data_IF_929798908441
#
_entry.id   IF_929798908441
#
_cell.length_a   1.000
_cell.length_b   1.000
_cell.length_c   1.000
_cell.angle_alpha   90.00
_cell.angle_beta   90.00
_cell.angle_gamma   90.00
#
_symmetry.space_group_name_H-M   'P 1'
#
loop_
_entity.id
_entity.type
_entity.pdbx_description
1 polymer ?
#
# COMPACT_ATOMS: atom_id res chain seq x y z
N UNK A 1 14.36 77.64 71.94
CA UNK A 1 15.72 77.33 71.88
C UNK A 1 16.35 76.37 71.07
N UNK A 2 16.79 76.23 70.37
CA UNK A 2 17.59 75.29 69.80
C UNK A 2 17.25 74.15 68.91
N UNK A 3 16.43 73.84 67.73
CA UNK A 3 17.33 72.97 66.79
C UNK A 3 17.15 72.21 66.65
N UNK A 4 16.63 71.09 65.32
CA UNK A 4 17.63 71.04 64.68
C UNK A 4 17.62 68.92 64.37
N UNK A 5 17.20 68.56 63.02
CA UNK A 5 17.10 68.44 61.72
C UNK A 5 16.40 67.17 61.19
N UNK A 6 15.97 67.75 59.79
CA UNK A 6 16.21 66.75 58.58
C UNK A 6 15.07 65.21 58.09
N UNK A 7 14.94 65.39 57.46
CA UNK A 7 14.67 64.40 55.59
C UNK A 7 13.65 62.91 56.31
N UNK A 8 12.63 62.46 55.45
CA UNK A 8 13.30 62.58 53.91
C UNK A 8 11.86 61.78 53.43
N UNK A 9 11.49 62.54 52.48
CA UNK A 9 10.88 62.18 50.68
C UNK A 9 9.07 61.33 51.20
N UNK A 10 8.06 61.74 50.57
CA UNK A 10 7.73 61.50 49.18
C UNK A 10 7.14 60.39 48.94
N UNK A 11 5.84 60.23 48.99
CA UNK A 11 4.70 59.69 47.87
C UNK A 11 5.19 58.34 47.78
N UNK A 12 3.60 57.79 47.93
CA UNK A 12 3.29 57.13 47.00
C UNK A 12 1.51 56.07 47.24
N UNK A 13 0.79 56.52 47.19
CA UNK A 13 -0.46 56.42 46.79
C UNK A 13 -0.64 55.74 45.48
N UNK A 14 -1.24 54.60 45.69
CA UNK A 14 -1.80 53.53 44.25
C UNK A 14 -1.16 52.82 44.02
N UNK A 15 -1.42 51.71 44.22
CA UNK A 15 -1.16 50.53 43.79
C UNK A 15 -2.68 49.42 43.83
N UNK A 16 -3.59 49.39 43.26
CA UNK A 16 -4.84 49.06 43.11
C UNK A 16 -4.39 47.47 42.84
N UNK A 17 -5.20 46.43 43.10
CA UNK A 17 -4.79 44.95 43.25
C UNK A 17 -4.72 44.50 42.02
N UNK A 18 -3.86 43.99 41.57
CA UNK A 18 -4.18 43.21 40.28
C UNK A 18 -2.43 42.11 40.50
N UNK A 19 -2.68 40.88 40.67
CA UNK A 19 -1.29 40.10 40.80
C UNK A 19 -2.23 39.10 41.54
N UNK A 20 -3.10 38.32 40.88
CA UNK A 20 -3.42 37.37 41.25
C UNK A 20 -4.83 36.27 39.79
N UNK A 21 -3.65 36.71 38.73
CA UNK A 21 -4.40 36.21 37.31
C UNK A 21 -3.02 35.57 36.61
N UNK A 22 -2.01 34.50 37.26
CA UNK A 22 -0.84 34.53 36.42
C UNK A 22 -0.48 32.95 37.28
N UNK A 23 -1.41 31.91 37.60
CA UNK A 23 -0.96 30.66 37.95
C UNK A 23 -1.64 29.40 37.63
N UNK A 24 -2.58 30.36 36.68
CA UNK A 24 -3.35 29.07 35.95
C UNK A 24 -3.45 28.95 34.14
N UNK A 25 -2.49 30.01 33.59
CA UNK A 25 -1.95 29.69 32.49
C UNK A 25 -0.86 29.05 32.57
N UNK A 26 -1.70 27.41 32.39
CA UNK A 26 -0.37 26.28 31.63
C UNK A 26 -1.02 26.59 29.90
N UNK A 27 0.42 27.55 29.45
CA UNK A 27 0.16 27.64 28.04
C UNK A 27 0.10 26.42 27.61
N UNK A 28 -1.23 25.89 27.38
CA UNK A 28 -1.93 25.15 26.03
C UNK A 28 -0.53 25.06 25.19
N UNK A 29 -0.07 24.21 24.74
CA UNK A 29 1.01 23.56 23.76
C UNK A 29 0.05 24.01 22.62
N UNK A 30 0.00 24.81 21.57
CA UNK A 30 -1.00 24.99 20.28
C UNK A 30 -0.83 23.94 19.47
N UNK A 31 -1.86 22.88 19.29
CA UNK A 31 -2.02 21.58 18.92
C UNK A 31 -0.79 21.94 17.48
N UNK A 32 0.11 20.83 17.16
CA UNK A 32 0.26 20.78 16.13
C UNK A 32 0.31 19.05 15.29
N UNK A 33 -0.33 19.53 14.00
CA UNK A 33 -0.63 17.95 12.93
C UNK A 33 0.82 17.99 12.35
N UNK A 34 1.19 16.51 12.10
CA UNK A 34 2.68 16.49 12.25
C UNK A 34 2.08 15.21 10.75
N UNK A 35 2.83 15.74 10.07
CA UNK A 35 2.19 14.24 9.08
C UNK A 35 3.52 13.95 8.15
N UNK A 36 3.36 12.97 7.41
CA UNK A 36 4.72 12.53 6.38
C UNK A 36 3.92 12.24 5.15
N UNK A 37 4.18 12.45 4.04
CA UNK A 37 3.40 12.33 2.47
C UNK A 37 4.59 11.96 1.72
N UNK A 38 4.49 10.89 1.18
CA UNK A 38 5.00 10.23 -0.34
C UNK A 38 4.92 11.28 -1.42
N UNK A 39 6.39 11.76 -1.74
CA UNK A 39 6.36 12.37 -2.92
C UNK A 39 6.42 12.04 -4.00
N UNK A 40 6.63 10.54 -4.33
CA UNK A 40 6.71 9.93 -5.31
C UNK A 40 5.16 9.48 -5.71
N UNK A 41 4.11 9.21 -4.95
CA UNK A 41 2.80 8.62 -5.16
C UNK A 41 2.41 9.98 -5.94
N UNK A 42 1.49 9.69 -6.66
CA UNK A 42 0.77 10.69 -7.52
C UNK A 42 -0.68 11.21 -6.52
N UNK A 43 -0.94 10.92 -5.27
CA UNK A 43 -1.76 11.48 -4.12
C UNK A 43 -0.93 12.59 -3.34
N UNK A 44 0.23 12.84 -3.40
CA UNK A 44 0.97 13.66 -2.75
C UNK A 44 0.40 15.57 -2.18
N UNK A 45 0.10 15.62 -3.86
CA UNK A 45 -0.53 17.29 -3.85
C UNK A 45 -1.73 17.06 -2.81
N UNK A 46 -2.43 16.16 -3.06
CA UNK A 46 -4.19 16.35 -2.66
C UNK A 46 -3.75 15.63 -0.81
N UNK A 47 -3.03 14.91 -0.82
CA UNK A 47 -2.79 14.43 0.80
C UNK A 47 -2.28 16.06 1.32
N UNK A 48 -1.19 16.68 0.75
CA UNK A 48 -0.72 17.74 1.53
C UNK A 48 -1.91 18.92 1.76
N UNK A 49 -3.18 19.20 0.79
CA UNK A 49 -4.29 19.64 0.53
C UNK A 49 -4.69 19.30 1.65
N UNK A 50 -5.13 17.93 1.55
CA UNK A 50 -6.05 17.06 2.82
C UNK A 50 -5.21 17.90 4.55
N UNK A 51 -3.91 17.84 4.79
CA UNK A 51 -3.43 17.93 5.69
C UNK A 51 -3.46 19.24 6.44
N UNK A 52 -3.83 20.35 5.16
CA UNK A 52 -3.86 21.58 5.35
C UNK A 52 -4.96 21.75 5.99
N UNK A 53 -5.81 21.36 4.88
CA UNK A 53 -7.57 21.12 5.66
C UNK A 53 -8.15 20.63 6.80
N UNK A 54 -7.02 19.65 7.18
CA UNK A 54 -7.32 18.86 8.93
C UNK A 54 -7.00 20.08 9.83
N UNK A 55 -5.60 20.92 9.72
CA UNK A 55 -4.73 21.57 10.77
C UNK A 55 -5.63 22.73 10.64
N UNK A 56 -6.29 23.48 9.77
CA UNK A 56 -7.55 24.55 9.84
C UNK A 56 -8.95 24.36 10.52
N UNK A 57 -9.08 23.06 10.45
CA UNK A 57 -10.50 22.40 10.88
C UNK A 57 -10.08 21.77 12.27
N UNK A 58 -9.14 21.91 12.68
CA UNK A 58 -8.98 21.64 14.44
C UNK A 58 -7.84 22.83 14.84
N UNK A 59 -7.88 24.17 14.16
CA UNK A 59 -7.13 24.76 14.84
C UNK A 59 -5.87 24.91 15.08
N UNK A 60 -4.99 23.94 13.93
CA UNK A 60 -3.91 23.20 14.87
C UNK A 60 -2.52 23.99 13.69
N UNK A 61 -1.14 23.92 14.20
CA UNK A 61 -0.26 24.36 12.42
C UNK A 61 -0.17 23.13 12.32
N UNK A 62 0.33 23.34 11.29
CA UNK A 62 0.75 21.79 10.47
C UNK A 62 2.06 21.77 9.94
N UNK A 63 2.73 21.02 10.13
CA UNK A 63 3.90 20.56 9.64
C UNK A 63 4.46 18.94 9.03
N UNK A 64 4.48 19.70 7.41
CA UNK A 64 4.96 18.21 6.77
C UNK A 64 6.28 18.17 6.14
N UNK A 65 6.08 16.77 6.65
CA UNK A 65 7.56 15.75 6.26
C UNK A 65 7.36 15.41 4.85
N UNK A 66 8.08 15.02 3.94
CA UNK A 66 8.24 14.73 2.55
C UNK A 66 9.37 13.51 2.64
N UNK A 67 9.07 12.34 2.09
CA UNK A 67 9.92 11.78 1.85
C UNK A 67 9.87 10.52 0.57
N UNK A 68 10.59 10.20 0.00
CA UNK A 68 10.23 9.53 -1.24
C UNK A 68 10.27 7.86 -1.25
N UNK A 69 9.49 7.23 -1.82
CA UNK A 69 9.35 6.07 -1.82
C UNK A 69 10.05 5.47 -2.61
N UNK A 70 9.91 5.98 -4.18
CA UNK A 70 9.95 5.37 -5.16
C UNK A 70 11.82 5.26 -5.86
N UNK A 71 12.30 6.49 -4.85
CA UNK A 71 14.24 6.49 -5.28
C UNK A 71 14.44 5.58 -4.36
N UNK A 72 15.54 4.75 -5.04
CA UNK A 72 16.26 3.69 -4.17
C UNK A 72 16.46 2.70 -4.89
N UNK A 73 17.48 1.38 -4.58
CA UNK A 73 17.33 0.63 -5.17
C UNK A 73 16.46 -0.81 -3.70
N UNK A 74 16.34 -0.19 -2.84
CA UNK A 74 15.72 -0.85 -1.51
C UNK A 74 13.85 -0.77 -1.50
N UNK A 75 13.14 -1.59 -1.80
CA UNK A 75 11.51 -1.47 -1.44
C UNK A 75 11.33 -0.76 -0.77
N UNK A 76 10.67 0.39 0.05
CA UNK A 76 9.93 0.94 0.57
C UNK A 76 9.36 -0.46 1.86
N UNK A 77 9.33 -0.62 3.54
CA UNK A 77 8.82 -1.77 3.77
C UNK A 77 8.11 -1.29 5.13
N UNK A 78 7.56 -1.67 5.81
CA UNK A 78 6.61 -1.52 7.58
C UNK A 78 7.93 -1.01 8.60
N UNK A 79 9.26 -1.74 8.31
CA UNK A 79 9.95 -0.68 9.05
C UNK A 79 10.47 0.87 9.04
N UNK A 80 10.39 0.84 7.55
CA UNK A 80 10.05 2.31 6.89
C UNK A 80 9.52 2.86 7.43
N UNK A 81 8.02 2.61 7.46
CA UNK A 81 6.76 3.44 7.49
C UNK A 81 6.74 3.46 9.27
N UNK A 82 7.15 2.69 9.97
CA UNK A 82 7.48 2.46 11.26
C UNK A 82 8.11 3.75 11.58
N UNK A 83 9.85 3.85 11.39
CA UNK A 83 10.30 4.62 11.65
C UNK A 83 10.04 6.21 11.45
N UNK A 84 9.19 6.50 10.46
CA UNK A 84 8.83 7.49 10.02
C UNK A 84 8.02 8.05 10.91
N UNK A 85 7.09 6.71 11.31
CA UNK A 85 5.39 7.16 12.54
C UNK A 85 6.41 7.27 13.90
N UNK A 86 7.72 6.80 14.06
CA UNK A 86 8.03 6.98 15.52
C UNK A 86 9.14 8.64 15.86
N UNK A 87 9.79 9.02 14.30
CA UNK A 87 10.80 9.79 14.48
C UNK A 87 10.57 11.08 14.08
N UNK A 88 9.56 10.93 12.77
CA UNK A 88 9.15 12.38 12.00
C UNK A 88 8.14 12.76 12.03
N UNK A 89 7.02 12.02 12.29
CA UNK A 89 5.60 12.48 11.97
C UNK A 89 4.29 11.29 12.91
N UNK A 90 3.41 12.09 13.19
CA UNK A 90 2.32 11.48 13.71
C UNK A 90 1.72 11.04 13.11
N UNK A 91 1.34 11.13 12.23
CA UNK A 91 0.49 10.24 10.58
C UNK A 91 1.39 10.19 9.45
N UNK A 92 1.06 8.77 9.12
CA UNK A 92 2.09 9.00 7.69
C UNK A 92 0.84 8.75 6.76
N UNK A 93 0.65 9.29 6.18
CA UNK A 93 -0.60 9.38 4.63
C UNK A 93 -0.52 8.12 3.49
N UNK A 94 -1.16 8.07 2.79
CA UNK A 94 -1.26 7.15 1.69
C UNK A 94 -1.24 5.42 1.71
N UNK A 95 -1.50 5.03 2.89
CA UNK A 95 -0.85 3.70 3.13
C UNK A 95 -2.55 3.07 2.29
N UNK A 96 -2.09 1.91 2.02
CA UNK A 96 -3.27 1.41 1.09
C UNK A 96 -3.70 0.02 1.76
N UNK A 97 -4.97 -0.06 2.07
CA UNK A 97 -5.14 -1.19 3.21
C UNK A 97 -6.10 -1.71 1.74
N UNK A 98 -6.11 -2.65 1.28
CA UNK A 98 -7.13 -3.59 0.55
C UNK A 98 -8.40 -4.27 1.29
N UNK A 99 -9.77 -3.58 0.84
CA UNK A 99 -10.77 -4.11 1.12
C UNK A 99 -11.70 -5.42 1.47
N UNK A 100 -10.89 -6.11 0.67
CA UNK A 100 -10.88 -7.66 0.66
C UNK A 100 -10.10 -7.99 1.71
N UNK A 101 -8.91 -7.29 2.39
CA UNK A 101 -7.94 -7.96 3.58
C UNK A 101 -9.07 -8.09 4.60
N UNK A 102 -9.28 -9.34 5.25
CA UNK A 102 -9.76 -9.36 6.67
C UNK A 102 -8.91 -9.06 7.51
N UNK A 103 -7.64 -9.07 7.84
CA UNK A 103 -6.44 -8.70 8.50
C UNK A 103 -5.37 -8.22 8.06
N UNK A 104 -5.28 -6.85 8.42
CA UNK A 104 -3.41 -6.14 7.71
C UNK A 104 -2.95 -6.47 9.10
N UNK A 105 -1.68 -7.06 8.77
CA UNK A 105 -0.62 -6.89 9.63
C UNK A 105 0.59 -5.53 9.37
N UNK A 106 0.23 -4.75 10.29
CA UNK A 106 1.09 -3.24 9.98
C UNK A 106 2.45 -2.98 10.67
N UNK A 107 2.97 -4.57 10.96
CA UNK A 107 4.38 -3.88 12.11
C UNK A 107 4.29 -3.70 13.71
N UNK A 108 3.29 -3.65 14.11
CA UNK A 108 3.58 -2.91 15.47
C UNK A 108 2.58 -0.77 14.89
N UNK A 109 2.38 -0.43 13.73
CA UNK A 109 1.69 0.16 13.43
C UNK A 109 0.48 -0.04 14.08
N UNK A 110 -0.53 1.35 13.69
CA UNK A 110 -2.35 1.13 13.67
C UNK A 110 -2.44 1.94 12.50
N UNK A 111 -3.95 1.97 12.03
CA UNK A 111 -4.17 2.45 10.97
C UNK A 111 -5.65 3.12 11.59
N UNK A 112 -5.35 4.63 11.03
CA UNK A 112 -6.48 5.60 10.98
C UNK A 112 -8.02 5.22 10.53
N UNK A 113 -9.23 5.96 10.39
CA UNK A 113 -9.82 5.41 9.67
C UNK A 113 -9.82 5.69 8.31
N UNK A 114 -10.40 5.32 7.34
CA UNK A 114 -10.24 5.72 5.67
C UNK A 114 -10.69 6.72 5.64
N UNK A 115 -10.23 7.55 4.94
CA UNK A 115 -10.30 8.95 4.51
C UNK A 115 -10.19 9.48 3.26
N UNK A 116 -9.70 8.17 2.78
CA UNK A 116 -10.19 8.13 0.76
C UNK A 116 -10.18 6.85 0.47
N UNK A 117 -11.22 6.42 -0.59
CA UNK A 117 -11.41 4.75 -1.31
C UNK A 117 -11.09 4.74 -3.29
N UNK A 118 -10.56 4.31 -3.24
CA UNK A 118 -9.56 3.79 -4.53
C UNK A 118 -9.55 2.52 -4.98
N UNK A 119 -9.21 2.60 -6.44
CA UNK A 119 -8.76 1.19 -7.11
C UNK A 119 -7.91 1.40 -8.31
N UNK A 120 -7.63 0.08 -8.81
CA UNK A 120 -7.37 -0.04 -10.21
C UNK A 120 -9.21 -0.04 -10.86
N UNK A 121 -8.40 0.61 -12.48
CA UNK A 121 -9.61 1.31 -12.89
C UNK A 121 -9.11 0.55 -14.73
N UNK A 122 -10.61 -0.14 -15.32
CA UNK A 122 -10.26 -0.05 -16.67
C UNK A 122 -10.35 1.20 -17.00
N UNK A 123 -9.40 1.89 -18.20
CA UNK A 123 -9.30 2.94 -19.03
C UNK A 123 -9.08 3.29 -19.89
N UNK A 124 -10.35 3.01 -20.81
CA UNK A 124 -11.03 3.38 -22.65
C UNK A 124 -11.11 4.15 -22.97
N UNK A 125 -11.03 4.40 -23.90
CA UNK A 125 -11.28 5.41 -25.19
C UNK A 125 -12.61 5.76 -24.92
N UNK A 126 -13.28 6.87 -24.54
CA UNK A 126 -14.88 7.46 -24.48
C UNK A 126 -15.52 6.82 -25.02
N UNK A 127 -15.18 6.78 -26.43
CA UNK A 127 -16.34 6.18 -27.32
C UNK A 127 -16.31 4.30 -27.25
N UNK A 128 -15.59 3.69 -26.39
CA UNK A 128 -15.62 2.82 -26.09
C UNK A 128 -16.70 2.11 -25.28
N UNK A 129 -17.28 1.21 -25.83
CA UNK A 129 -18.49 0.33 -25.05
C UNK A 129 -18.65 -0.24 -23.85
N UNK A 130 -16.96 -0.39 -23.72
CA UNK A 130 -16.58 -1.61 -22.36
C UNK A 130 -16.66 -1.11 -21.05
N UNK A 131 -17.36 -1.23 -20.06
CA UNK A 131 -16.89 -0.70 -18.92
C UNK A 131 -16.38 -1.39 -18.34
N UNK A 132 -16.21 -2.69 -18.48
CA UNK A 132 -15.50 -3.84 -18.07
C UNK A 132 -14.79 -5.00 -18.54
N UNK A 133 -14.04 -5.52 -18.33
CA UNK A 133 -13.21 -6.51 -18.69
C UNK A 133 -13.92 -7.29 -20.00
N UNK A 134 -15.13 -8.03 -19.38
CA UNK A 134 -15.70 -8.63 -20.23
C UNK A 134 -16.52 -8.48 -21.35
N UNK A 135 -16.81 -7.34 -21.57
CA UNK A 135 -17.09 -6.34 -22.38
C UNK A 135 -16.06 -6.06 -23.37
N UNK A 136 -14.58 -6.15 -23.08
CA UNK A 136 -13.51 -5.76 -24.41
C UNK A 136 -13.81 -6.62 -25.62
N UNK A 137 -13.43 -6.33 -26.59
CA UNK A 137 -13.74 -7.42 -27.88
C UNK A 137 -12.49 -8.17 -28.10
N UNK A 138 -12.77 -9.46 -28.35
CA UNK A 138 -11.52 -10.74 -28.34
C UNK A 138 -10.21 -10.08 -28.90
N UNK A 139 -9.50 -10.65 -28.43
CA UNK A 139 -8.18 -9.92 -28.89
C UNK A 139 -7.79 -8.48 -28.42
N UNK A 140 -8.84 -7.91 -27.69
CA UNK A 140 -7.95 -6.66 -27.43
C UNK A 140 -7.10 -6.30 -26.25
N UNK A 141 -5.88 -5.48 -27.16
CA UNK A 141 -5.16 -5.03 -26.11
C UNK A 141 -5.25 -4.82 -24.68
N UNK A 142 -4.39 -4.82 -23.66
CA UNK A 142 -4.92 -4.24 -22.38
C UNK A 142 -3.74 -3.97 -21.71
N UNK A 143 -3.49 -2.81 -21.57
CA UNK A 143 -1.92 -2.59 -20.86
C UNK A 143 -1.73 -2.70 -19.43
N UNK A 144 -1.13 -3.09 -18.85
CA UNK A 144 -0.94 -2.82 -16.60
C UNK A 144 0.64 -2.75 -16.73
N UNK A 145 0.52 -2.17 -15.06
CA UNK A 145 1.96 -2.03 -14.77
C UNK A 145 2.17 -3.08 -14.13
N UNK A 146 3.63 -2.97 -14.29
CA UNK A 146 4.54 -4.20 -13.35
C UNK A 146 4.24 -4.83 -12.29
N UNK A 147 4.45 -5.65 -11.91
CA UNK A 147 4.11 -5.91 -10.14
C UNK A 147 3.25 -5.19 -9.36
N UNK A 148 1.64 -5.18 -10.48
CA UNK A 148 0.70 -4.75 -9.85
C UNK A 148 -0.77 -5.76 -9.87
N UNK A 149 -1.67 -5.83 -8.92
CA UNK A 149 -2.61 -6.59 -8.67
C UNK A 149 -3.20 -7.21 -10.68
N UNK A 150 -3.56 -6.27 -11.48
CA UNK A 150 -3.89 -6.73 -12.90
C UNK A 150 -3.12 -7.27 -13.63
N UNK A 151 -1.89 -7.68 -13.10
CA UNK A 151 -1.34 -8.66 -13.90
C UNK A 151 -2.17 -10.36 -14.08
N UNK A 152 -2.84 -10.42 -12.55
CA UNK A 152 -3.33 -11.90 -12.57
C UNK A 152 -4.57 -11.62 -13.08
N UNK A 153 -5.45 -11.32 -13.44
CA UNK A 153 -6.68 -10.61 -14.45
C UNK A 153 -6.90 -11.29 -15.51
N UNK A 154 -5.63 -11.70 -16.37
CA UNK A 154 -5.27 -12.06 -17.44
C UNK A 154 -5.18 -13.62 -17.34
N UNK A 155 -5.73 -14.18 -16.36
CA UNK A 155 -5.54 -15.93 -16.07
C UNK A 155 -7.08 -16.16 -16.46
N UNK A 156 -8.34 -15.30 -16.25
CA UNK A 156 -9.59 -15.26 -15.91
C UNK A 156 -9.83 -14.70 -17.00
N UNK A 157 -9.17 -14.06 -17.83
CA UNK A 157 -9.18 -13.11 -19.14
C UNK A 157 -8.11 -13.85 -20.16
N UNK A 158 -8.45 -15.03 -20.53
CA UNK A 158 -7.68 -15.45 -21.96
C UNK A 158 -7.36 -15.12 -23.30
N UNK A 159 -8.85 -14.13 -23.37
CA UNK A 159 -9.20 -13.43 -24.93
C UNK A 159 -9.13 -12.15 -25.28
N UNK A 160 -7.75 -11.51 -23.75
CA UNK A 160 -7.20 -10.53 -23.48
C UNK A 160 -5.91 -10.54 -24.12
N UNK A 161 -5.27 -9.51 -24.26
CA UNK A 161 -3.32 -10.03 -24.83
C UNK A 161 -2.93 -8.92 -23.68
N UNK A 162 -2.53 -9.03 -22.99
CA UNK A 162 -1.94 -8.65 -21.69
C UNK A 162 -0.51 -7.46 -22.19
N UNK A 163 -0.31 -6.34 -22.37
CA UNK A 163 0.96 -5.32 -22.47
C UNK A 163 1.23 -5.36 -21.09
N UNK A 164 2.44 -5.02 -20.56
CA UNK A 164 2.84 -4.71 -19.66
C UNK A 164 4.37 -3.90 -19.45
N UNK A 165 3.92 -2.43 -19.09
CA UNK A 165 4.82 -1.51 -18.71
C UNK A 165 5.46 -1.61 -17.22
N UNK A 166 6.77 -1.26 -17.44
CA UNK A 166 7.63 -1.34 -16.22
C UNK A 166 7.13 -0.07 -15.19
N UNK A 167 6.29 1.10 -15.73
CA UNK A 167 5.71 2.29 -14.58
C UNK A 167 4.39 2.74 -15.22
N UNK A 168 3.24 3.10 -14.26
CA UNK A 168 2.22 3.72 -14.75
C UNK A 168 2.74 4.52 -16.03
N UNK A 169 3.45 5.70 -15.80
CA UNK A 169 3.26 6.61 -16.82
C UNK A 169 3.59 6.38 -18.26
N UNK A 170 4.61 4.94 -18.49
CA UNK A 170 4.91 4.38 -19.48
C UNK A 170 3.52 3.70 -19.96
N UNK A 171 2.99 2.85 -18.93
CA UNK A 171 1.28 2.28 -19.63
C UNK A 171 0.53 3.09 -19.83
N UNK A 172 0.14 4.59 -19.02
CA UNK A 172 -0.35 6.05 -20.14
C UNK A 172 0.06 6.42 -21.14
N UNK A 173 1.32 6.52 -21.99
CA UNK A 173 1.65 6.58 -23.08
C UNK A 173 1.33 5.80 -23.44
N UNK A 174 1.46 4.53 -23.52
CA UNK A 174 1.28 3.60 -24.71
C UNK A 174 -0.08 3.28 -24.58
N UNK A 175 -1.04 3.70 -23.98
CA UNK A 175 -3.07 3.65 -24.40
C UNK A 175 -3.09 4.90 -24.85
N UNK A 176 -2.28 6.19 -24.27
CA UNK A 176 -2.78 7.41 -25.11
C UNK A 176 -2.19 7.70 -26.66
N UNK A 177 -1.23 6.93 -27.12
CA UNK A 177 -0.93 6.62 -28.30
C UNK A 177 -1.63 5.75 -28.82
N UNK A 178 -2.63 5.45 -28.60
CA UNK A 178 -3.33 4.47 -28.84
C UNK A 178 -2.68 2.72 -29.81
N UNK A 179 -1.85 2.62 -28.84
CA UNK A 179 -0.93 1.25 -29.29
C UNK A 179 -2.11 0.17 -28.45
N UNK A 180 -2.81 0.32 -27.67
CA UNK A 180 -3.67 -0.52 -26.59
C UNK A 180 -5.10 -0.57 -27.07
N UNK A 181 -5.73 -1.00 -26.63
CA UNK A 181 -7.58 -0.94 -26.81
C UNK A 181 -8.04 -0.29 -25.49
N UNK A 182 -7.54 -0.52 -24.22
CA UNK A 182 -7.73 -0.44 -22.89
C UNK A 182 -6.32 -0.63 -22.22
N UNK A 183 -6.16 0.26 -20.81
CA UNK A 183 -5.46 0.07 -19.53
C UNK A 183 -5.93 -0.50 -18.09
N UNK A 184 -5.08 -1.60 -17.35
CA UNK A 184 -5.85 -1.10 -16.07
C UNK A 184 -4.93 -1.03 -15.38
N UNK A 185 -5.04 0.14 -14.88
CA UNK A 185 -4.18 1.12 -14.17
C UNK A 185 -4.91 1.53 -12.84
N UNK A 186 -3.75 2.23 -11.92
CA UNK A 186 -4.14 2.79 -10.74
C UNK A 186 -4.67 3.95 -10.43
N UNK A 187 -5.91 4.36 -10.54
CA UNK A 187 -7.22 5.49 -10.33
C UNK A 187 -6.39 7.04 -9.97
N UNK A 188 -5.79 6.99 -9.12
CA UNK A 188 -5.18 8.24 -9.10
C UNK A 188 -4.24 8.60 -9.85
N UNK A 189 -3.14 7.73 -10.42
CA UNK A 189 -2.43 8.03 -11.43
C UNK A 189 -3.12 8.40 -12.74
N UNK A 190 -4.07 7.51 -12.81
CA UNK A 190 -4.43 7.75 -14.18
C UNK A 190 -5.59 9.18 -14.48
N UNK A 191 -5.90 9.73 -12.76
CA UNK A 191 -6.68 11.01 -13.33
C UNK A 191 -5.44 12.29 -13.52
N UNK A 192 -4.30 11.61 -12.41
CA UNK A 192 -3.71 12.91 -12.40
C UNK A 192 -2.98 13.22 -13.78
N UNK A 193 -2.46 11.83 -14.87
CA UNK A 193 -2.39 12.18 -16.26
C UNK A 193 -3.08 12.64 -17.21
N UNK A 194 -4.29 12.02 -16.87
CA UNK A 194 -5.13 12.67 -17.64
C UNK A 194 -5.57 13.83 -17.68
N UNK A 195 -5.32 14.50 -16.62
CA UNK A 195 -5.58 16.28 -16.31
C UNK A 195 -4.35 16.98 -16.85
N UNK A 196 -2.87 16.32 -16.71
CA UNK A 196 -1.69 17.13 -16.85
C UNK A 196 -1.96 17.31 -18.27
N UNK A 197 -2.61 16.37 -19.42
CA UNK A 197 -2.35 16.37 -20.64
C UNK A 197 -3.28 16.47 -21.32
N UNK A 198 -4.63 17.12 -20.49
CA UNK A 198 -5.59 17.36 -21.19
C UNK A 198 -6.61 16.41 -22.13
N UNK A 199 -6.42 15.17 -21.24
CA UNK A 199 -7.19 13.74 -22.38
C UNK A 199 -8.85 13.45 -21.60
N UNK A 200 -9.17 14.47 -20.60
CA UNK A 200 -9.87 13.96 -19.92
C UNK A 200 -11.46 13.67 -20.41
N UNK A 201 -11.24 14.26 -21.63
CA UNK A 201 -12.82 14.27 -22.38
C UNK A 201 -12.17 13.24 -23.69
N UNK A 202 -11.07 12.49 -23.76
CA UNK A 202 -10.32 11.85 -24.57
C UNK A 202 -10.85 9.94 -24.19
N UNK A 203 -10.45 9.81 -22.83
CA UNK A 203 -10.24 8.63 -21.84
C UNK A 203 -11.54 8.57 -20.92
N UNK A 204 -11.86 7.39 -20.42
CA UNK A 204 -12.81 7.50 -19.53
C UNK A 204 -12.65 5.99 -18.23
N UNK A 205 -12.46 6.45 -17.14
CA UNK A 205 -11.45 5.04 -16.04
C UNK A 205 -13.19 4.54 -15.72
N UNK A 206 -13.11 3.77 -15.37
CA UNK A 206 -14.14 2.30 -15.29
C UNK A 206 -13.71 1.74 -13.83
N UNK A 207 -14.15 2.12 -12.52
CA UNK A 207 -13.62 1.18 -11.50
C UNK A 207 -14.19 -0.01 -11.34
N UNK A 208 -12.76 -1.33 -11.47
CA UNK A 208 -12.99 -2.31 -11.34
C UNK A 208 -13.28 -3.06 -10.04
N UNK A 209 -14.35 -4.35 -10.20
CA UNK A 209 -14.95 -4.59 -8.82
C UNK A 209 -14.35 -6.00 -9.59
N UNK A 210 -13.22 -6.47 -9.29
CA UNK A 210 -12.34 -7.59 -8.96
C UNK A 210 -12.03 -7.77 -7.63
N UNK A 211 -11.32 -8.92 -7.48
CA UNK A 211 -10.81 -9.22 -5.82
C UNK A 211 -9.60 -8.20 -5.92
N UNK A 212 -9.30 -7.68 -4.99
CA UNK A 212 -7.65 -7.11 -4.54
C UNK A 212 -7.33 -5.81 -5.56
N UNK A 213 -8.21 -5.43 -6.38
CA UNK A 213 -8.41 -4.28 -7.04
C UNK A 213 -9.06 -3.12 -6.38
N UNK A 214 -9.54 -2.97 -4.99
CA UNK A 214 -9.91 -1.48 -4.37
C UNK A 214 -9.04 -1.32 -2.95
N UNK A 215 -8.96 -0.85 -2.76
CA UNK A 215 -8.52 0.11 -1.65
C UNK A 215 -9.24 1.29 -0.73
N UNK A 216 -8.67 1.32 0.72
CA UNK A 216 -8.67 2.49 1.23
C UNK A 216 -7.59 3.03 1.82
N UNK A 217 -7.37 4.21 1.69
CA UNK A 217 -6.31 4.79 2.03
C UNK A 217 -6.29 5.04 3.38
N UNK A 218 -5.45 5.05 4.50
CA UNK A 218 -5.60 5.47 5.60
C UNK A 218 -4.41 6.08 6.05
N UNK A 219 -4.09 6.30 7.28
CA UNK A 219 -3.08 7.23 7.83
C UNK A 219 -2.34 6.12 8.79
N UNK A 220 -1.26 5.53 8.51
CA UNK A 220 -0.63 4.95 9.67
C UNK A 220 0.27 5.60 10.99
N UNK A 221 -0.15 5.21 11.72
CA UNK A 221 0.86 5.62 13.34
C UNK A 221 1.36 4.82 14.57
N UNK A 222 2.20 5.66 14.76
CA UNK A 222 2.64 4.63 16.28
C UNK A 222 1.96 4.97 17.10
N UNK A 223 1.72 3.76 18.34
CA UNK A 223 0.77 3.87 19.37
C UNK A 223 0.76 5.44 20.68
N UNK A 224 1.72 5.90 20.37
CA UNK A 224 1.91 7.39 21.14
C UNK A 224 1.68 8.10 20.42
N UNK A 225 0.96 8.01 19.07
CA UNK A 225 0.54 8.98 18.64
C UNK A 225 -1.05 9.04 17.93
N UNK A 226 -1.50 8.04 18.95
CA UNK A 226 -3.21 8.05 19.14
C UNK A 226 -4.24 8.86 19.64
N UNK A 227 -4.19 9.72 20.15
CA UNK A 227 -4.47 11.12 20.07
C UNK A 227 -4.43 12.06 19.13
N UNK A 228 -3.64 12.28 18.19
CA UNK A 228 -3.41 12.95 16.65
C UNK A 228 -4.23 11.93 16.03
N UNK A 229 -4.01 10.48 16.00
CA UNK A 229 -5.06 9.99 14.89
C UNK A 229 -6.59 10.10 15.01
N UNK A 230 -6.83 10.19 16.10
CA UNK A 230 -8.43 10.35 16.82
C UNK A 230 -8.91 11.74 16.28
N UNK A 231 -7.57 12.92 16.51
CA UNK A 231 -8.31 14.16 16.24
C UNK A 231 -8.69 14.14 15.03
N UNK A 232 -7.40 13.42 13.99
CA UNK A 232 -7.06 13.57 12.79
C UNK A 232 -8.74 12.89 12.09
N UNK A 233 -9.20 11.85 12.57
CA UNK A 233 -10.43 10.78 12.24
C UNK A 233 -11.57 11.49 12.50
N UNK A 234 -11.51 12.00 13.65
CA UNK A 234 -12.76 13.53 13.69
C UNK A 234 -12.95 14.71 12.97
N UNK A 235 -11.92 14.62 12.35
CA UNK A 235 -11.82 15.96 10.96
C UNK A 235 -12.49 15.40 10.02
N UNK A 236 -11.37 14.34 9.53
CA UNK A 236 -12.60 13.44 8.67
C UNK A 236 -13.92 12.90 8.58
N UNK A 237 -14.11 12.78 9.96
CA UNK A 237 -15.94 12.71 9.60
C UNK A 237 -16.69 13.48 9.75
N UNK A 238 -16.21 14.85 9.88
CA UNK A 238 -16.62 16.34 9.73
C UNK A 238 -16.40 16.90 8.61
N UNK A 239 -15.79 17.01 7.75
CA UNK A 239 -15.13 17.09 6.32
C UNK A 239 -15.74 16.68 5.43
N UNK A 240 -16.21 15.26 5.89
CA UNK A 240 -17.22 14.24 5.13
C UNK A 240 -18.74 14.58 5.19
N UNK A 241 -19.10 15.07 6.16
CA UNK A 241 -20.80 15.35 7.02
C UNK A 241 -20.66 16.60 6.30
N UNK A 242 -19.95 17.58 5.96
CA UNK A 242 -19.95 18.86 5.67
C UNK A 242 -19.52 19.02 3.74
N UNK A 243 -19.57 17.47 3.23
CA UNK A 243 -18.61 17.33 1.74
C UNK A 243 -17.61 17.98 1.62
N UNK A 244 -16.51 19.08 2.35
CA UNK A 244 -15.29 19.17 2.53
C UNK A 244 -14.45 18.41 2.07
N UNK A 245 -14.50 16.94 2.06
CA UNK A 245 -13.69 16.18 1.75
C UNK A 245 -13.58 15.18 0.77
N UNK A 246 -14.85 15.43 -0.31
CA UNK A 246 -15.38 14.88 -1.21
C UNK A 246 -14.28 16.25 -2.12
N UNK A 247 -14.61 17.71 -1.90
CA UNK A 247 -14.16 18.47 -3.11
C UNK A 247 -12.48 18.90 -2.50
N UNK A 248 -11.65 18.14 -1.88
CA UNK A 248 -10.76 18.30 -1.40
C UNK A 248 -10.21 16.94 -2.64
N UNK A 249 -10.58 15.31 -2.57
CA UNK A 249 -10.53 14.07 -2.82
C UNK A 249 -10.87 14.32 -4.94
N UNK A 250 -11.64 15.12 -5.04
CA UNK A 250 -12.27 14.98 -6.15
C UNK A 250 -11.39 15.65 -7.79
N UNK A 251 -11.39 15.16 -8.45
CA UNK A 251 -12.10 13.86 -9.36
C UNK A 251 -11.20 12.67 -8.85
N UNK A 252 -9.73 12.61 -8.27
CA UNK A 252 -8.88 11.57 -8.24
C UNK A 252 -9.51 10.49 -7.43
N UNK A 253 -9.86 10.73 -6.15
CA UNK A 253 -10.60 9.31 -5.31
C UNK A 253 -11.95 9.92 -4.88
N UNK A 254 -12.62 8.86 -4.26
CA UNK A 254 -13.84 8.91 -3.41
C UNK A 254 -13.23 9.14 -2.21
N UNK A 255 -14.29 9.52 -1.33
CA UNK A 255 -14.44 9.76 0.39
C UNK A 255 -14.79 8.24 0.76
N UNK A 256 -13.36 7.73 1.58
CA UNK A 256 -13.42 6.86 2.46
C UNK A 256 -15.01 6.32 2.60
N UNK A 257 -15.03 4.74 2.96
CA UNK A 257 -16.19 4.71 3.85
C UNK A 257 -16.24 4.80 5.21
N UNK A 258 -17.21 5.61 5.91
CA UNK A 258 -17.67 5.88 7.30
C UNK A 258 -17.06 5.04 8.40
N UNK A 259 -16.57 4.06 9.60
CA UNK A 259 -16.52 3.59 10.15
C UNK A 259 -18.33 3.43 11.01
N UNK A 260 -18.68 2.23 10.51
CA UNK A 260 -19.88 2.46 11.14
C UNK A 260 -20.03 2.45 12.88
N UNK A 261 -20.81 3.63 13.11
CA UNK A 261 -20.77 4.12 15.16
C UNK A 261 -20.92 2.98 15.68
N UNK A 262 -20.09 2.20 16.13
CA UNK A 262 -20.07 1.12 17.29
C UNK A 262 -20.37 2.33 18.42
N UNK A 263 -22.14 1.55 18.85
CA UNK A 263 -21.91 2.39 20.55
C UNK A 263 -21.15 1.85 21.41
N UNK A 264 -20.64 2.85 22.29
CA UNK A 264 -20.17 2.50 23.38
C UNK A 264 -20.45 1.26 24.39
N UNK A 265 -19.65 -0.29 24.23
CA UNK A 265 -19.73 -1.22 25.53
C UNK A 265 -18.42 -1.48 25.56
N UNK A 266 -18.12 -1.38 26.72
CA UNK A 266 -16.91 -2.19 27.70
C UNK A 266 -16.92 -3.47 27.17
N UNK A 267 -15.76 -4.14 27.05
CA UNK A 267 -15.68 -5.30 26.63
C UNK A 267 -15.29 -5.97 28.20
N UNK A 268 -15.52 -7.08 28.32
CA UNK A 268 -15.26 -8.32 29.43
C UNK A 268 -14.76 -9.47 28.96
N UNK A 269 -13.94 -10.17 28.69
CA UNK A 269 -13.24 -11.06 27.99
C UNK A 269 -13.77 -12.47 29.32
N UNK A 270 -13.73 -13.51 28.74
CA UNK A 270 -13.37 -14.91 29.10
C UNK A 270 -12.53 -15.44 28.50
N UNK A 271 -11.90 -16.36 29.25
CA UNK A 271 -10.08 -17.02 29.10
C UNK A 271 -10.08 -17.91 28.28
N UNK A 272 -9.49 -17.89 27.20
CA UNK A 272 -9.18 -19.42 26.42
C UNK A 272 -9.06 -20.85 26.89
N UNK A 273 -9.64 -21.96 26.44
CA UNK A 273 -8.88 -22.83 26.24
C UNK A 273 -8.24 -23.66 25.10
N UNK A 274 -7.33 -23.85 25.47
CA UNK A 274 -5.80 -24.66 24.50
C UNK A 274 -6.47 -25.72 23.76
N UNK A 275 -6.52 -26.28 23.07
CA UNK A 275 -6.30 -27.85 22.41
C UNK A 275 -5.20 -27.78 20.61
N UNK A 276 -4.38 -28.21 21.11
CA UNK A 276 -3.87 -29.09 19.98
C UNK A 276 -3.32 -28.44 18.26
N UNK A 277 -2.33 -28.44 18.48
CA UNK A 277 -1.06 -28.07 17.13
C UNK A 277 -1.25 -29.78 16.28
N UNK A 278 -1.31 -29.24 15.08
CA UNK A 278 -0.86 -30.54 13.80
C UNK A 278 0.09 -29.29 13.23
N UNK A 279 0.66 -29.70 12.93
CA UNK A 279 2.00 -28.82 12.16
C UNK A 279 1.61 -30.19 11.23
N UNK A 280 1.29 -30.23 9.72
CA UNK A 280 1.56 -30.73 8.62
C UNK A 280 2.64 -30.06 8.11
N UNK A 281 3.60 -31.66 7.68
CA UNK A 281 5.09 -31.74 7.40
C UNK A 281 4.77 -30.91 5.62
N UNK A 282 5.33 -30.30 5.34
CA UNK A 282 5.57 -29.82 3.80
C UNK A 282 5.54 -31.16 2.96
N UNK A 283 4.56 -30.90 1.81
CA UNK A 283 4.52 -32.00 1.15
C UNK A 283 5.97 -32.35 -0.05
N UNK A 284 6.73 -33.34 -0.37
CA UNK A 284 8.05 -33.43 -1.29
C UNK A 284 7.53 -33.73 -2.55
N UNK A 285 7.90 -31.97 -3.29
CA UNK A 285 6.88 -32.13 -4.48
C UNK A 285 8.32 -32.19 -5.75
N UNK A 286 9.28 -32.18 -5.16
CA UNK A 286 10.23 -32.10 -6.64
C UNK A 286 11.48 -32.93 -6.10
N UNK A 287 12.86 -33.38 -7.15
CA UNK A 287 13.72 -34.16 -6.90
C UNK A 287 14.71 -33.42 -6.59
N UNK A 288 16.04 -33.71 -5.38
CA UNK A 288 17.15 -32.75 -5.12
C UNK A 288 17.97 -31.93 -7.13
N UNK A 289 18.05 -32.98 -7.96
CA UNK A 289 18.63 -33.03 -8.64
C UNK A 289 17.75 -31.55 -9.60
N UNK A 290 16.91 -31.45 -9.68
CA UNK A 290 16.06 -30.31 -10.26
C UNK A 290 16.09 -29.23 -9.52
N UNK A 291 16.17 -29.19 -7.94
CA UNK A 291 16.27 -28.02 -7.41
C UNK A 291 17.66 -27.27 -7.70
N UNK A 292 18.74 -28.54 -7.77
CA UNK A 292 19.91 -27.87 -8.10
C UNK A 292 20.64 -27.63 -9.35
N UNK A 293 19.70 -28.29 -10.87
CA UNK A 293 19.59 -27.58 -11.76
C UNK A 293 18.70 -26.06 -12.21
N UNK A 294 17.88 -26.09 -11.46
CA UNK A 294 17.00 -24.87 -11.21
C UNK A 294 18.21 -23.45 -10.44
N UNK A 295 18.54 -23.74 -9.61
CA UNK A 295 19.26 -23.09 -9.37
C UNK A 295 20.37 -22.36 -9.94
N UNK A 296 20.79 -22.80 -10.77
CA UNK A 296 21.72 -22.58 -11.98
C UNK A 296 21.18 -21.90 -12.80
N UNK A 297 19.66 -22.29 -13.34
CA UNK A 297 19.00 -21.34 -14.20
C UNK A 297 18.57 -19.91 -13.66
N UNK A 298 18.11 -20.17 -12.47
CA UNK A 298 17.44 -19.17 -11.60
C UNK A 298 19.10 -18.05 -11.47
N UNK A 299 19.64 -18.81 -10.89
CA UNK A 299 21.26 -17.54 -11.46
C UNK A 299 21.36 -16.94 -12.65
N UNK A 300 21.04 -17.60 -13.81
CA UNK A 300 21.15 -17.06 -15.57
C UNK A 300 20.27 -16.29 -15.86
N UNK A 301 18.50 -16.48 -14.98
CA UNK A 301 17.64 -16.12 -15.90
C UNK A 301 16.55 -15.03 -14.93
N UNK A 302 17.28 -15.58 -13.64
CA UNK A 302 16.18 -14.59 -12.25
C UNK A 302 16.47 -13.77 -12.07
N UNK A 303 18.47 -13.90 -11.23
CA UNK A 303 18.46 -13.38 -10.32
C UNK A 303 19.37 -11.98 -10.22
N UNK A 304 19.47 -11.19 -11.33
CA UNK A 304 19.34 -10.13 -11.86
C UNK A 304 18.51 -9.20 -11.31
N UNK A 305 16.79 -9.23 -11.31
CA UNK A 305 16.13 -8.94 -10.79
C UNK A 305 15.89 -9.38 -9.40
N UNK A 306 15.62 -10.52 -8.92
CA UNK A 306 15.16 -11.39 -7.45
C UNK A 306 16.59 -11.68 -6.75
N UNK A 307 17.74 -11.30 -7.19
CA UNK A 307 19.15 -11.21 -6.34
C UNK A 307 19.76 -12.78 -6.09
N UNK A 308 20.42 -13.24 -6.35
CA UNK A 308 21.25 -14.51 -6.01
C UNK A 308 20.91 -15.76 -4.71
N UNK A 309 20.48 -14.37 -4.14
CA UNK A 309 19.81 -15.28 -2.51
C UNK A 309 18.28 -15.35 -2.29
N UNK A 310 17.83 -14.93 -3.63
CA UNK A 310 16.00 -14.87 -3.84
C UNK A 310 15.56 -13.45 -2.55
N UNK A 311 16.75 -12.60 -2.54
CA UNK A 311 16.71 -11.31 -1.58
C UNK A 311 15.70 -10.16 -2.02
N UNK A 312 15.32 -10.39 -3.50
CA UNK A 312 14.91 -9.29 -4.29
C UNK A 312 15.64 -8.31 -4.56
N UNK A 313 15.63 -7.34 -5.47
CA UNK A 313 16.72 -6.41 -5.59
C UNK A 313 15.53 -4.96 -7.16
N UNK A 314 15.37 -5.41 -8.26
CA UNK A 314 14.45 -4.65 -8.72
C UNK A 314 13.16 -5.73 -8.90
N UNK A 315 13.39 -7.12 -8.60
CA UNK A 315 12.02 -7.88 -8.62
C UNK A 315 12.05 -8.04 -7.31
N UNK A 316 10.56 -8.81 -6.61
CA UNK A 316 10.07 -9.02 -5.30
C UNK A 316 11.35 -10.11 -4.62
N UNK A 317 11.63 -9.87 -2.90
CA UNK A 317 12.04 -10.59 -2.62
C UNK A 317 11.56 -12.45 -2.97
N UNK A 318 11.82 -13.67 -3.53
CA UNK A 318 11.24 -14.95 -3.72
C UNK A 318 11.42 -15.96 -2.58
N UNK A 319 11.47 -15.32 -1.46
CA UNK A 319 11.74 -16.35 0.07
C UNK A 319 11.70 -15.74 1.27
N UNK A 320 11.15 -16.08 2.43
CA UNK A 320 11.38 -14.89 3.30
C UNK A 320 9.77 -15.13 3.97
N UNK A 321 9.47 -14.16 4.76
CA UNK A 321 8.27 -13.92 5.19
C UNK A 321 7.17 -12.92 4.51
N UNK A 322 7.61 -12.51 3.94
CA UNK A 322 6.89 -11.26 2.74
C UNK A 322 6.76 -12.18 1.50
N UNK A 323 7.61 -13.45 0.98
CA UNK A 323 6.94 -13.92 0.08
C UNK A 323 6.03 -15.46 0.00
N UNK A 324 5.09 -14.98 -0.50
CA UNK A 324 3.80 -16.25 -0.38
C UNK A 324 3.66 -16.88 1.11
N UNK A 325 3.39 -15.63 2.04
CA UNK A 325 3.02 -15.93 3.18
C UNK A 325 1.58 -17.11 3.45
N UNK A 326 1.63 -17.99 4.62
CA UNK A 326 0.50 -18.27 4.75
C UNK A 326 -0.45 -18.42 4.50
N UNK A 327 -1.26 -16.91 4.85
CA UNK A 327 -2.23 -16.10 4.86
C UNK A 327 -3.06 -15.98 3.58
N UNK A 328 -1.92 -16.05 2.31
CA UNK A 328 -2.53 -15.66 1.30
C UNK A 328 -3.01 -16.52 0.40
N UNK A 329 -2.86 -17.73 1.11
CA UNK A 329 -3.41 -19.36 0.36
C UNK A 329 -2.75 -19.18 -0.80
N UNK A 330 -1.81 -18.79 -1.57
CA UNK A 330 -0.80 -19.72 -2.64
C UNK A 330 -0.98 -20.92 -3.02
N UNK A 331 -1.49 -21.70 -3.46
CA UNK A 331 -0.75 -22.80 -4.59
C UNK A 331 0.55 -22.79 -5.04
N UNK A 332 0.87 -23.90 -5.36
CA UNK A 332 2.19 -24.05 -6.10
C UNK A 332 1.82 -23.83 -7.54
N UNK A 333 0.82 -23.86 -8.23
CA UNK A 333 0.23 -23.73 -9.35
C UNK A 333 0.30 -22.27 -9.64
N UNK A 334 -0.38 -21.32 -8.54
CA UNK A 334 -0.70 -19.70 -8.44
C UNK A 334 1.41 -19.35 -8.72
N UNK A 335 2.26 -19.68 -8.27
CA UNK A 335 3.24 -19.31 -7.92
C UNK A 335 3.59 -19.63 -9.28
N UNK A 336 3.61 -20.97 -10.04
CA UNK A 336 4.51 -21.09 -10.95
C UNK A 336 4.07 -20.86 -12.53
N UNK A 337 2.09 -20.51 -12.15
CA UNK A 337 1.74 -19.89 -13.63
C UNK A 337 2.43 -18.60 -13.48
N UNK A 338 2.93 -17.66 -12.37
CA UNK A 338 3.38 -16.30 -12.46
C UNK A 338 4.84 -16.41 -12.79
N UNK A 339 5.56 -17.45 -12.60
CA UNK A 339 7.14 -17.62 -13.05
C UNK A 339 6.53 -18.48 -14.41
N UNK A 340 6.18 -19.15 -15.10
CA UNK A 340 5.63 -19.80 -16.40
C UNK A 340 5.73 -18.92 -17.25
N UNK A 341 4.79 -18.13 -17.02
CA UNK A 341 3.82 -16.63 -17.73
C UNK A 341 4.46 -15.57 -17.97
N UNK A 342 5.01 -15.05 -16.78
CA UNK A 342 4.93 -13.33 -16.68
C UNK A 342 6.82 -13.42 -16.67
N UNK A 343 7.48 -14.35 -15.96
CA UNK A 343 9.22 -14.58 -16.32
C UNK A 343 9.90 -14.92 -17.49
N UNK A 344 11.11 -14.59 -17.98
CA UNK A 344 11.84 -13.44 -17.24
C UNK A 344 10.76 -12.05 -17.87
N UNK A 345 10.28 -11.08 -16.79
CA UNK A 345 10.18 -9.55 -17.16
C UNK A 345 10.68 -9.15 -18.51
N UNK A 346 11.38 -9.64 -18.80
CA UNK A 346 12.25 -8.78 -20.65
C UNK A 346 11.84 -9.79 -21.49
N UNK A 347 11.55 -10.82 -21.15
CA UNK A 347 11.02 -11.76 -22.60
C UNK A 347 9.81 -12.93 -21.48
N UNK A 348 8.88 -12.66 -21.14
CA UNK A 348 7.63 -13.54 -20.77
C UNK A 348 7.58 -14.49 -21.28
N UNK A 349 7.82 -16.12 -20.46
CA UNK A 349 7.14 -17.28 -21.27
C UNK A 349 8.38 -18.12 -22.47
N UNK A 350 9.47 -17.09 -22.09
CA UNK A 350 10.44 -17.63 -23.08
C UNK A 350 11.53 -18.76 -23.04
N UNK A 351 11.43 -19.21 -21.74
CA UNK A 351 12.09 -20.59 -21.24
C UNK A 351 11.10 -21.39 -21.41
N UNK A 352 11.73 -23.15 -21.74
CA UNK A 352 11.47 -24.63 -21.92
C UNK A 352 10.53 -24.36 -20.97
N UNK A 353 9.88 -25.66 -21.35
CA UNK A 353 9.05 -25.93 -19.34
C UNK A 353 9.95 -26.79 -18.74
N UNK A 354 11.13 -27.35 -19.26
CA UNK A 354 11.65 -28.24 -18.16
C UNK A 354 12.59 -27.44 -17.27
N UNK A 355 12.69 -25.92 -17.76
CA UNK A 355 13.59 -25.44 -17.13
C UNK A 355 12.71 -24.30 -16.30
N UNK A 356 11.16 -23.95 -16.61
CA UNK A 356 10.80 -23.46 -15.54
C UNK A 356 10.38 -24.70 -14.25
N UNK A 357 10.10 -25.69 -14.29
CA UNK A 357 10.07 -26.84 -13.37
C UNK A 357 11.22 -26.77 -12.62
N UNK A 358 12.28 -26.56 -13.26
CA UNK A 358 13.60 -26.63 -12.25
C UNK A 358 13.41 -25.26 -11.61
N UNK A 359 13.35 -24.18 -11.97
CA UNK A 359 13.41 -23.24 -11.58
C UNK A 359 12.33 -23.25 -10.01
N UNK A 360 11.18 -23.22 -10.15
CA UNK A 360 9.95 -23.52 -9.37
C UNK A 360 10.43 -24.72 -8.33
N UNK A 361 11.01 -25.89 -8.33
CA UNK A 361 12.05 -26.98 -7.58
C UNK A 361 12.81 -26.48 -6.83
N UNK A 362 13.72 -25.40 -7.38
CA UNK A 362 14.67 -24.67 -6.65
C UNK A 362 14.25 -23.85 -5.43
N UNK A 363 13.14 -22.58 -6.03
CA UNK A 363 11.67 -21.98 -5.38
C UNK A 363 11.38 -22.33 -3.66
N UNK A 364 11.20 -23.92 -4.30
CA UNK A 364 10.28 -25.06 -3.49
C UNK A 364 11.46 -24.99 -2.16
N UNK A 365 12.84 -25.56 -2.47
CA UNK A 365 13.65 -25.78 -1.56
C UNK A 365 13.88 -24.46 -1.16
N UNK A 366 14.55 -23.64 -1.68
CA UNK A 366 14.22 -22.12 -0.76
C UNK A 366 13.66 -21.76 0.09
N UNK A 367 12.26 -22.44 -0.42
CA UNK A 367 11.04 -22.40 0.74
C UNK A 367 10.90 -23.27 1.84
N UNK A 368 11.86 -24.15 2.08
CA UNK A 368 11.84 -25.31 3.02
C UNK A 368 10.94 -26.66 2.28
N UNK A 369 10.43 -26.20 1.24
CA UNK A 369 9.63 -27.91 1.11
C UNK A 369 11.02 -28.87 0.79
N UNK A 370 10.84 -30.04 1.41
CA UNK A 370 11.68 -31.36 1.36
C UNK A 370 11.66 -31.98 0.08
N UNK A 371 12.92 -32.16 -0.77
CA UNK A 371 13.15 -33.01 -1.98
C UNK A 371 12.54 -34.68 -1.54
N UNK A 372 11.85 -35.01 -2.64
CA UNK A 372 11.44 -36.25 -2.88
C UNK A 372 12.16 -37.27 -3.98
N UNK A 373 11.73 -38.10 -4.15
CA UNK A 373 11.82 -39.41 -5.02
C UNK A 373 11.37 -39.02 -6.56
N UNK A 374 10.11 -38.15 -6.32
CA UNK A 374 9.38 -38.26 -8.20
C UNK A 374 10.00 -36.54 -8.31
N UNK A 375 10.19 -36.93 -9.49
CA UNK A 375 10.43 -35.62 -10.24
C UNK A 375 9.12 -34.25 -10.72
N UNK A 376 9.05 -33.32 -10.03
CA UNK A 376 7.94 -32.09 -10.84
C UNK A 376 7.97 -32.48 -12.21
N UNK A 377 6.71 -32.68 -12.52
CA UNK A 377 6.57 -32.21 -14.01
C UNK A 377 5.59 -31.02 -14.19
N UNK A 378 5.93 -30.48 -15.61
CA UNK A 378 5.28 -28.81 -15.93
C UNK A 378 3.37 -29.18 -15.80
N UNK A 379 2.89 -30.15 -16.06
CA UNK A 379 1.48 -30.00 -15.64
C UNK A 379 1.77 -30.32 -14.26
N UNK A 380 2.07 -30.89 -13.19
CA UNK A 380 2.04 -31.27 -11.80
C UNK A 380 2.13 -29.94 -11.48
N UNK A 381 3.10 -29.09 -11.95
CA UNK A 381 3.12 -27.82 -10.99
C UNK A 381 2.08 -27.10 -11.64
N UNK A 382 1.81 -26.50 -12.92
CA UNK A 382 0.58 -25.93 -12.95
C UNK A 382 -0.60 -26.35 -12.85
N UNK A 383 -0.76 -27.77 -12.31
CA UNK A 383 -2.23 -27.70 -11.84
C UNK A 383 -2.02 -28.47 -10.01
N UNK A 384 -0.74 -28.10 -9.41
CA UNK A 384 -0.67 -27.94 -7.87
C UNK A 384 -1.35 -27.39 -7.06
N UNK A 385 -2.22 -28.15 -6.27
CA UNK A 385 -3.11 -27.92 -5.44
C UNK A 385 -2.28 -27.97 -3.80
N UNK A 386 -1.13 -28.10 -3.88
CA UNK A 386 -0.57 -27.67 -3.04
C UNK A 386 0.01 -26.15 -2.24
N UNK A 387 -0.44 -26.20 -1.34
CA UNK A 387 -0.17 -24.49 -0.83
C UNK A 387 1.31 -24.15 -0.77
N UNK A 388 1.81 -23.30 -1.57
CA UNK A 388 2.61 -22.44 -0.76
C UNK A 388 3.02 -21.36 0.10
N UNK A 389 3.92 -21.92 1.43
CA UNK A 389 4.03 -21.26 1.95
C UNK A 389 5.61 -20.87 2.45
N UNK A 390 5.78 -19.67 2.91
CA UNK A 390 7.30 -19.46 2.80
C UNK A 390 7.50 -19.60 3.97
N UNK A 391 8.90 -20.21 4.67
CA UNK A 391 8.95 -19.75 6.00
C UNK A 391 9.74 -18.59 6.90
N UNK A 392 8.45 -18.43 7.32
CA UNK A 392 8.42 -17.26 8.05
C UNK A 392 9.47 -16.45 9.27
N UNK A 393 11.03 -16.99 9.02
CA UNK A 393 12.39 -16.34 9.50
C UNK A 393 12.57 -15.32 8.66
#
# INVERSE_FOLDING_TARGET
>A
MIRSTSKLAIRCASLVAVAAVLLYGGAAAAAELSVCIDTSNPMAAIETHLAHAVAVHEHASLRVHHFDSGEGDEPYDLKDFAKLANDSCALVLGFPIDTDAVKVDLGGLHASAPYAHTGFALVTPRDSKATTLEQLPHGSKVEVTYLTTPNIYFVEHPDLIAGVALNTDDALKVLTSGQVDAAILWQPAVSRYLAEHRLENRYTAHPLRLVHANFNLVALYASQHAPAAAAFDKSIVAMQASGALRRILAPYVEAGALPASKGTAAADDPPASADSSAHSAKAALYTQAQATAGKQKFLDDCALCHGKQLEGFVGPALKGKHFAPAKADYHVSDIFAIVSKNMPASDPGSLDHQTYVEIMAFLLQENGYPAGSKALTFEEAEHSQVLFVSPGK
#
